data_IF_292960925844
#
_entry.id   IF_292960925844
#
_cell.length_a   1.000
_cell.length_b   1.000
_cell.length_c   1.000
_cell.angle_alpha   90.00
_cell.angle_beta   90.00
_cell.angle_gamma   90.00
#
_symmetry.space_group_name_H-M   'P 1'
#
loop_
_entity.id
_entity.type
_entity.pdbx_description
1 polymer ?
#
# COMPACT_ATOMS: atom_id res chain seq x y z
N UNK A 1 -3.70 14.05 15.21
CA UNK A 1 -4.30 13.97 13.73
C UNK A 1 -2.97 14.34 13.18
N UNK A 2 -2.77 12.49 12.38
CA UNK A 2 -0.99 12.95 11.37
C UNK A 2 -1.88 12.11 10.52
N UNK A 3 -1.37 11.95 9.39
CA UNK A 3 -1.38 12.12 7.83
C UNK A 3 -1.06 10.33 7.92
N UNK A 4 -2.26 9.56 7.22
CA UNK A 4 -1.75 8.32 7.18
C UNK A 4 -2.42 8.06 5.58
N UNK A 5 -1.44 7.25 5.19
CA UNK A 5 -1.47 6.99 4.07
C UNK A 5 -1.68 5.55 3.81
N UNK A 6 -2.80 4.82 2.53
CA UNK A 6 -3.58 3.63 2.92
C UNK A 6 -2.84 3.58 1.55
N UNK A 7 -2.44 2.41 1.14
CA UNK A 7 -1.15 2.11 -0.27
C UNK A 7 -2.63 0.34 -0.67
N UNK A 8 -3.48 1.13 -1.52
CA UNK A 8 -4.32 0.13 -2.24
C UNK A 8 -3.78 -0.49 -3.16
N UNK A 9 -3.44 -2.27 -3.21
CA UNK A 9 -2.84 -2.76 -3.77
C UNK A 9 -3.92 -3.92 -4.63
N UNK A 10 -4.22 -3.79 -5.75
CA UNK A 10 -5.78 -4.95 -6.24
C UNK A 10 -4.73 -6.65 -6.06
N UNK A 11 -6.35 -6.94 -5.74
CA UNK A 11 -5.84 -8.14 -5.27
C UNK A 11 -6.33 -9.00 -6.71
N UNK A 12 -5.01 -9.25 -7.68
CA UNK A 12 -5.37 -9.64 -9.11
C UNK A 12 -4.31 -11.20 -9.08
N UNK A 13 -5.34 -12.13 -9.46
CA UNK A 13 -4.71 -13.55 -9.67
C UNK A 13 -3.21 -13.18 -10.65
N UNK A 14 -2.50 -13.65 -9.78
CA UNK A 14 -0.60 -14.07 -10.46
C UNK A 14 -1.07 -14.94 -11.79
N UNK A 15 -1.14 -14.81 -12.39
CA UNK A 15 -1.57 -15.74 -13.55
C UNK A 15 -0.82 -17.22 -14.23
N UNK A 16 0.34 -17.52 -12.74
CA UNK A 16 0.95 -18.26 -13.56
C UNK A 16 1.65 -18.67 -11.65
N UNK A 17 1.13 -18.41 -10.56
CA UNK A 17 1.25 -18.98 -9.58
C UNK A 17 0.74 -21.00 -9.79
N UNK A 18 1.68 -21.63 -9.14
CA UNK A 18 1.14 -22.92 -9.16
C UNK A 18 0.35 -23.48 -8.00
N UNK A 19 -0.66 -24.05 -8.44
CA UNK A 19 -1.75 -24.64 -7.55
C UNK A 19 -1.37 -24.98 -6.37
N UNK A 20 -1.41 -24.44 -4.91
CA UNK A 20 -1.51 -24.51 -3.81
C UNK A 20 -0.12 -23.57 -3.88
N UNK A 21 0.18 -22.84 -3.90
CA UNK A 21 1.35 -21.63 -3.73
C UNK A 21 0.60 -20.49 -3.29
N UNK A 22 1.38 -19.63 -2.27
CA UNK A 22 0.79 -18.27 -1.58
C UNK A 22 0.27 -17.24 -3.05
N UNK A 23 -0.97 -17.09 -2.52
CA UNK A 23 -1.52 -16.18 -4.29
C UNK A 23 -0.74 -15.61 -4.43
N UNK A 24 -0.78 -14.35 -3.53
CA UNK A 24 0.21 -13.04 -3.15
C UNK A 24 1.13 -12.70 -2.86
N UNK A 25 2.64 -13.39 -3.40
CA UNK A 25 3.75 -13.52 -2.99
C UNK A 25 4.07 -11.91 -2.72
N UNK A 26 3.35 -11.31 -3.62
CA UNK A 26 4.04 -9.37 -3.39
C UNK A 26 3.82 -8.54 -1.94
N UNK A 27 3.19 -9.62 -1.43
CA UNK A 27 2.87 -8.86 0.26
C UNK A 27 3.77 -8.76 0.62
N UNK A 28 4.00 -10.04 1.28
CA UNK A 28 5.43 -10.22 2.02
C UNK A 28 6.59 -8.99 1.83
N UNK A 29 6.74 -9.45 0.21
CA UNK A 29 7.93 -8.16 -0.54
C UNK A 29 7.58 -6.70 -0.14
N UNK A 30 6.34 -6.12 -0.55
CA UNK A 30 5.63 -4.80 0.31
C UNK A 30 5.91 -4.44 1.77
N UNK A 31 5.94 -5.49 2.17
CA UNK A 31 5.77 -5.51 3.84
C UNK A 31 6.96 -5.22 4.20
N UNK A 32 8.30 -6.03 3.76
CA UNK A 32 9.63 -5.68 3.94
C UNK A 32 9.96 -5.16 3.31
N UNK A 33 9.82 -4.15 2.39
CA UNK A 33 9.64 -2.83 1.60
C UNK A 33 9.78 -1.66 2.40
N UNK A 34 8.36 -1.94 3.03
CA UNK A 34 8.18 -0.86 3.92
C UNK A 34 8.59 -0.64 5.34
N UNK A 35 8.87 -2.21 5.79
CA UNK A 35 9.94 -2.17 7.77
C UNK A 35 11.17 -1.76 7.22
N UNK A 36 11.53 -1.74 5.98
CA UNK A 36 13.08 -0.95 6.12
C UNK A 36 12.90 0.40 5.20
N UNK A 37 11.89 1.14 5.40
CA UNK A 37 11.95 2.70 5.35
C UNK A 37 12.18 2.98 6.24
N UNK A 38 13.27 3.95 6.83
CA UNK A 38 13.23 5.07 7.72
C UNK A 38 12.86 6.49 7.32
N UNK A 39 12.18 6.32 6.34
CA UNK A 39 11.66 7.68 5.81
C UNK A 39 10.19 8.21 6.34
N UNK A 40 9.12 6.59 6.74
CA UNK A 40 7.55 6.52 6.82
C UNK A 40 7.87 5.32 7.71
N UNK A 41 6.70 5.33 8.84
CA UNK A 41 6.34 4.65 10.07
C UNK A 41 5.12 3.04 9.39
N UNK A 42 5.02 2.03 9.36
CA UNK A 42 4.04 0.99 9.46
C UNK A 42 3.21 1.50 10.35
N UNK A 43 1.84 2.01 9.89
CA UNK A 43 0.73 2.40 11.09
C UNK A 43 -0.40 1.43 11.51
N UNK A 44 -0.29 0.81 10.32
CA UNK A 44 -1.60 -0.40 11.28
C UNK A 44 -1.05 -1.85 10.36
N UNK A 45 -1.94 -3.01 10.71
CA UNK A 45 -1.44 -4.11 10.10
C UNK A 45 -2.27 -3.85 8.78
N UNK A 46 -1.45 -4.69 7.45
CA UNK A 46 -2.38 -4.89 6.70
C UNK A 46 -3.29 -5.72 6.47
N UNK A 47 -4.46 -5.71 5.66
CA UNK A 47 -5.67 -6.08 5.12
C UNK A 47 -5.97 -6.09 4.09
N UNK A 48 -6.90 -7.10 3.57
CA UNK A 48 -7.89 -7.17 2.43
C UNK A 48 -9.28 -6.40 2.57
N UNK A 49 -9.37 -5.11 1.45
CA UNK A 49 -10.21 -4.90 1.56
C UNK A 49 -10.86 -4.50 0.00
N UNK A 50 -11.92 -4.62 -0.29
CA UNK A 50 -13.19 -4.52 -1.55
C UNK A 50 -12.38 -4.76 -2.99
N UNK A 51 -11.44 -5.98 -2.28
CA UNK A 51 -10.86 -6.66 -3.90
C UNK A 51 -9.55 -5.76 -3.71
N UNK A 52 -8.71 -5.36 -2.80
CA UNK A 52 -7.36 -4.67 -2.43
C UNK A 52 -6.63 -5.13 -1.72
N UNK A 53 -5.63 -5.09 -0.95
CA UNK A 53 -5.05 -5.36 -0.25
C UNK A 53 -4.64 -4.20 0.68
N UNK A 54 -4.43 -3.39 1.18
CA UNK A 54 -4.02 -2.32 1.46
C UNK A 54 -2.88 -2.70 3.11
N UNK A 55 -2.17 -1.29 2.91
CA UNK A 55 -1.03 -1.24 3.53
C UNK A 55 -1.26 0.25 4.19
N UNK A 56 -0.80 0.66 5.57
CA UNK A 56 -1.09 1.67 6.10
C UNK A 56 0.25 2.37 6.62
N UNK A 57 0.83 3.46 6.23
CA UNK A 57 2.02 4.19 6.65
C UNK A 57 1.50 5.98 7.18
N UNK A 58 2.50 6.55 7.71
CA UNK A 58 2.38 7.85 8.51
C UNK A 58 3.77 7.81 9.26
N UNK A 59 4.16 9.21 10.29
CA UNK A 59 5.37 9.58 10.41
C UNK A 59 5.73 10.45 9.80
N UNK A 60 5.71 11.08 8.70
CA UNK A 60 6.36 11.83 8.04
C UNK A 60 5.29 12.79 6.67
N UNK A 61 5.82 13.90 6.26
CA UNK A 61 5.05 14.83 5.28
C UNK A 61 4.40 14.03 4.24
N UNK A 62 3.13 14.03 3.82
CA UNK A 62 2.37 13.70 3.04
C UNK A 62 3.14 13.49 1.20
N UNK A 63 4.28 14.23 0.91
CA UNK A 63 4.89 14.44 -0.20
C UNK A 63 5.77 12.97 -0.05
N UNK A 64 6.75 13.09 1.50
CA UNK A 64 7.25 11.84 1.57
C UNK A 64 6.45 10.58 1.69
N UNK A 65 5.32 9.90 2.71
CA UNK A 65 4.66 9.12 2.12
C UNK A 65 4.18 8.69 0.87
N UNK A 66 3.86 9.16 -0.04
CA UNK A 66 3.51 8.99 -1.51
C UNK A 66 4.74 8.95 -2.07
N UNK A 67 5.52 9.28 -1.70
CA UNK A 67 6.82 8.81 -2.43
C UNK A 67 7.25 7.60 -1.97
N UNK A 68 6.99 7.21 -0.68
CA UNK A 68 7.08 5.70 0.06
C UNK A 68 5.92 5.04 -0.69
N UNK A 69 4.80 4.88 -0.98
CA UNK A 69 3.56 4.43 -1.57
C UNK A 69 4.16 4.63 -3.36
N UNK A 70 5.06 5.09 -3.51
CA UNK A 70 4.81 4.97 -5.24
C UNK A 70 6.00 3.85 -5.35
N UNK A 71 6.87 4.09 -4.48
CA UNK A 71 8.19 2.94 -4.50
C UNK A 71 7.38 1.55 -4.08
N UNK A 72 6.42 1.42 -3.16
CA UNK A 72 5.71 0.05 -3.66
C UNK A 72 5.43 -0.28 -5.04
N UNK A 73 4.27 0.68 -5.78
CA UNK A 73 3.75 0.63 -6.85
C UNK A 73 5.06 0.19 -7.95
N UNK A 74 5.95 0.65 -7.48
CA UNK A 74 7.08 0.33 -8.71
C UNK A 74 8.28 -1.11 -8.25
N UNK A 75 7.61 -1.66 -7.32
CA UNK A 75 8.61 -3.07 -7.01
C UNK A 75 7.98 -4.01 -8.21
N UNK A 76 9.00 -5.15 -7.97
CA UNK A 76 8.77 -6.27 -9.53
C UNK A 76 7.56 -7.20 -9.06
N UNK A 77 6.42 -6.99 -9.90
CA UNK A 77 5.19 -8.35 -9.48
C UNK A 77 4.18 -7.73 -8.78
N UNK A 78 4.52 -6.07 -8.44
CA UNK A 78 3.34 -5.65 -8.11
C UNK A 78 1.90 -5.52 -9.24
N UNK A 79 0.78 -5.41 -8.58
CA UNK A 79 -0.46 -5.41 -9.92
C UNK A 79 -0.57 -4.09 -10.56
N UNK A 80 -0.77 -4.01 -11.44
CA UNK A 80 -1.21 -2.36 -12.10
C UNK A 80 -2.55 -1.96 -11.36
N UNK A 81 -2.30 -0.44 -11.63
CA UNK A 81 -3.71 0.19 -10.64
C UNK A 81 -3.76 0.60 -9.05
N UNK A 82 -2.11 0.38 -8.61
CA UNK A 82 -1.79 0.95 -7.39
C UNK A 82 -2.52 1.91 -6.92
N UNK A 83 -3.37 2.56 -6.12
CA UNK A 83 -3.44 4.14 -5.44
C UNK A 83 -3.36 4.27 -4.18
N UNK A 84 -3.11 5.45 -3.63
CA UNK A 84 -2.79 5.71 -2.28
C UNK A 84 -4.28 6.54 -2.30
N UNK A 85 -4.69 6.10 -0.64
CA UNK A 85 -5.93 7.45 -0.10
C UNK A 85 -5.04 8.06 1.37
N UNK A 86 -4.66 9.15 0.27
CA UNK A 86 -4.42 10.22 2.11
C UNK A 86 -5.44 10.89 2.73
N UNK A 87 -5.35 10.46 3.62
CA UNK A 87 -6.13 10.61 5.41
C UNK A 87 -5.66 10.64 6.40
N UNK A 88 -6.10 10.45 7.62
CA UNK A 88 -6.02 10.56 8.82
C UNK A 88 -6.45 9.55 9.99
N UNK A 89 -5.57 9.56 10.89
CA UNK A 89 -5.81 8.57 12.16
C UNK A 89 -6.79 8.88 12.71
N UNK A 90 -8.15 9.83 12.59
CA UNK A 90 -9.19 9.54 13.00
C UNK A 90 -10.07 8.83 12.12
N UNK A 91 -10.20 8.69 11.07
CA UNK A 91 -10.83 8.28 9.86
C UNK A 91 -11.71 6.71 10.26
N UNK A 92 -12.62 6.47 10.25
CA UNK A 92 -13.24 5.47 10.61
C UNK A 92 -13.58 4.41 10.03
N UNK A 93 -13.19 4.33 8.41
CA UNK A 93 -13.58 3.65 7.55
C UNK A 93 -11.92 3.56 6.78
N UNK A 94 -12.02 2.68 5.60
CA UNK A 94 -10.73 2.45 4.89
C UNK A 94 -11.18 3.13 3.32
N UNK A 95 -10.50 4.07 2.75
CA UNK A 95 -10.72 4.46 1.70
C UNK A 95 -11.92 5.81 1.97
N UNK A 96 -11.65 6.57 3.09
CA UNK A 96 -12.37 7.72 3.03
C UNK A 96 -11.61 9.37 2.59
N UNK A 97 -10.23 8.88 2.31
CA UNK A 97 -9.67 9.84 1.78
C UNK A 97 -9.34 10.48 0.64
N UNK A 98 -8.49 11.26 0.38
CA UNK A 98 -7.88 12.04 -1.11
C UNK A 98 -7.38 10.65 -2.23
N UNK A 99 -8.02 9.96 -3.35
CA UNK A 99 -7.22 9.46 -3.79
C UNK A 99 -5.83 9.81 -4.49
N UNK A 100 -5.23 9.21 -4.91
CA UNK A 100 -3.77 9.72 -5.45
C UNK A 100 -3.53 8.19 -6.30
N UNK A 101 -3.24 8.69 -7.79
CA UNK A 101 -3.14 7.32 -8.02
C UNK A 101 -0.87 7.02 -8.83
N UNK A 102 -1.30 5.61 -8.53
CA UNK A 102 0.25 5.51 -8.12
C UNK A 102 0.81 4.49 -9.69
N UNK A 103 2.07 4.93 -10.11
CA UNK A 103 3.06 5.25 -9.19
C UNK A 103 3.16 6.80 -9.71
N UNK A 104 3.59 8.13 -8.86
CA UNK A 104 3.70 8.84 -9.37
C UNK A 104 4.29 9.20 -10.53
N UNK A 105 4.12 9.74 -11.68
CA UNK A 105 4.62 10.64 -13.19
C UNK A 105 5.84 11.57 -12.78
#
# INVERSE_FOLDING_TARGET
MDIVVEIHVPLGETPSAPEGSYPFPWIDQVEDFLAEQEAAEVYDDGEEYDGVYVFFITGATEEVLLAVASGTAGLPGIPSGVFAMVTNDEAEEIGLGRRVELPLG
#
